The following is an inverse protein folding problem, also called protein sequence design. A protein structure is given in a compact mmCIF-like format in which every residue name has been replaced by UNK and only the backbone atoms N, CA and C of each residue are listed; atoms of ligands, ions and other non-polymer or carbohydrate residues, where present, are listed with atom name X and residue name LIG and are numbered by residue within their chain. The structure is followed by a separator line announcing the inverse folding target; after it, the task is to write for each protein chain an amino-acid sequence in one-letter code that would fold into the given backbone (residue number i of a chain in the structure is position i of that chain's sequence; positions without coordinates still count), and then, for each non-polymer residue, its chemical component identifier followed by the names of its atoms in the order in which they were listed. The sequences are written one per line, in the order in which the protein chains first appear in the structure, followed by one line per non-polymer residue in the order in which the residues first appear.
data_IF_108699895055
#
_entry.id   IF_108699895055
#
_cell.length_a   1.000
_cell.length_b   1.000
_cell.length_c   1.000
_cell.angle_alpha   90.00
_cell.angle_beta   90.00
_cell.angle_gamma   90.00
#
_symmetry.space_group_name_H-M   'P 1'
#
loop_
_entity.id
_entity.type
_entity.pdbx_description
1 polymer ?
#
# COMPACT_ATOMS: atom_id res chain seq x y z
N UNK A 1 12.75 12.46 -18.99
CA UNK A 1 11.68 12.77 -18.51
C UNK A 1 10.35 11.66 -19.17
N UNK A 2 10.45 10.79 -18.33
CA UNK A 2 9.91 9.23 -18.47
C UNK A 2 8.25 9.58 -18.69
N UNK A 3 7.23 10.22 -19.25
CA UNK A 3 6.29 9.91 -19.34
C UNK A 3 5.48 9.14 -18.78
N UNK A 4 5.28 8.18 -17.90
CA UNK A 4 5.00 6.80 -17.26
C UNK A 4 3.51 6.79 -16.93
N UNK A 5 2.66 7.57 -17.77
CA UNK A 5 1.09 7.36 -17.70
C UNK A 5 1.22 5.69 -18.14
N UNK A 6 1.80 5.01 -17.63
CA UNK A 6 1.46 3.20 -18.03
C UNK A 6 0.31 3.40 -17.23
N UNK A 7 -1.02 3.86 -18.01
CA UNK A 7 -2.20 2.99 -17.71
C UNK A 7 -2.35 1.88 -17.18
N UNK A 8 -2.10 0.77 -16.47
CA UNK A 8 -2.61 -0.63 -16.40
C UNK A 8 -3.70 -0.62 -16.99
N UNK A 9 -3.79 -2.19 -18.01
CA UNK A 9 -4.49 -2.13 -18.98
C UNK A 9 -5.44 -3.01 -18.07
N UNK A 10 -6.02 -2.78 -17.09
CA UNK A 10 -6.95 -2.95 -16.26
C UNK A 10 -8.20 -1.80 -15.67
N UNK A 11 -9.67 -2.01 -16.36
CA UNK A 11 -10.67 -1.62 -15.59
C UNK A 11 -11.06 -1.95 -14.21
N UNK A 12 -10.68 -1.12 -13.37
CA UNK A 12 -11.30 -1.88 -11.78
C UNK A 12 -12.98 -1.38 -12.31
N UNK A 13 -13.32 -2.11 -11.00
CA UNK A 13 -15.04 -2.08 -10.79
C UNK A 13 -15.67 -2.10 -9.44
N UNK A 14 -16.86 -1.51 -9.37
CA UNK A 14 -17.76 -1.39 -8.39
C UNK A 14 -16.45 -0.92 -6.96
N UNK A 15 -16.57 -1.28 -5.65
CA UNK A 15 -15.46 -0.99 -4.89
C UNK A 15 -14.07 -1.25 -4.67
N UNK A 16 -14.15 -1.95 -6.08
CA UNK A 16 -12.60 -2.67 -5.95
C UNK A 16 -11.48 -1.84 -6.04
N UNK A 17 -10.31 -2.56 -5.15
CA UNK A 17 -9.21 -1.82 -5.21
C UNK A 17 -8.12 -2.41 -5.77
N UNK A 18 -7.23 -2.32 -6.28
CA UNK A 18 -6.01 -2.75 -6.80
C UNK A 18 -4.87 -2.10 -5.98
N UNK A 19 -3.78 -2.84 -5.59
CA UNK A 19 -2.88 -2.46 -4.31
C UNK A 19 -1.34 -3.25 -4.90
N UNK A 20 -0.58 -2.46 -4.64
CA UNK A 20 1.11 -2.94 -4.81
C UNK A 20 1.89 -3.44 -3.73
N UNK A 21 2.09 -4.28 -3.08
CA UNK A 21 2.31 -4.60 -2.07
C UNK A 21 3.99 -3.52 -1.35
N UNK A 22 4.63 -3.35 -0.45
CA UNK A 22 5.78 -2.76 -0.06
C UNK A 22 6.22 -3.82 0.49
N UNK A 23 6.12 -4.93 0.62
CA UNK A 23 7.13 -5.62 1.21
C UNK A 23 8.00 -6.57 0.22
N UNK A 24 9.11 -6.88 0.13
CA UNK A 24 9.46 -7.55 -0.48
C UNK A 24 9.65 -9.24 -0.03
N UNK A 25 9.09 -10.59 -0.22
CA UNK A 25 8.93 -11.60 0.02
C UNK A 25 10.02 -12.31 0.38
N UNK A 26 10.30 -12.22 1.89
CA UNK A 26 11.35 -12.93 2.43
C UNK A 26 12.20 -12.46 3.58
N UNK A 27 12.46 -11.21 3.59
CA UNK A 27 13.49 -10.30 5.02
C UNK A 27 12.39 -9.76 5.93
N UNK A 28 12.29 -10.85 6.71
CA UNK A 28 11.55 -10.01 8.44
C UNK A 28 12.66 -9.94 9.58
N UNK A 29 13.08 -8.74 9.08
CA UNK A 29 13.42 -7.44 10.20
C UNK A 29 12.71 -7.37 11.21
N UNK A 30 12.32 -7.44 12.10
CA UNK A 30 12.08 -7.19 13.56
C UNK A 30 12.36 -5.23 13.71
N UNK A 31 11.93 -4.79 14.16
CA UNK A 31 12.44 -3.39 14.89
C UNK A 31 14.03 -3.35 15.58
N UNK A 32 14.42 -4.27 16.12
CA UNK A 32 15.47 -4.66 16.72
C UNK A 32 16.75 -5.19 15.99
N UNK A 33 16.15 -5.64 14.52
CA UNK A 33 17.23 -6.35 13.45
C UNK A 33 17.70 -7.66 13.45
N UNK A 34 16.43 -8.21 14.28
CA UNK A 34 16.44 -9.42 15.04
C UNK A 34 15.67 -10.21 13.37
N UNK A 35 16.70 -11.24 13.08
CA UNK A 35 15.94 -12.37 11.53
C UNK A 35 14.66 -13.05 12.64
N UNK A 36 13.52 -13.06 11.95
CA UNK A 36 12.06 -13.81 12.61
C UNK A 36 11.87 -14.70 11.93
N UNK A 37 12.18 -16.02 12.28
CA UNK A 37 12.11 -17.39 11.15
C UNK A 37 10.76 -17.79 11.02
N UNK A 38 10.41 -17.91 10.30
CA UNK A 38 8.84 -18.19 9.12
C UNK A 38 7.82 -19.03 10.28
N UNK A 39 8.76 -19.65 10.96
CA UNK A 39 7.75 -20.71 12.10
C UNK A 39 7.41 -20.13 13.42
N UNK A 40 7.70 -18.75 13.55
CA UNK A 40 7.46 -18.15 14.72
C UNK A 40 6.01 -17.86 14.46
N UNK A 41 5.11 -18.13 15.34
CA UNK A 41 3.44 -17.84 15.05
C UNK A 41 3.48 -16.04 15.86
N UNK A 42 3.65 -15.33 14.76
CA UNK A 42 3.75 -13.71 14.18
C UNK A 42 1.58 -13.39 14.29
N UNK A 43 1.02 -13.06 15.66
CA UNK A 43 -0.14 -12.84 15.06
C UNK A 43 -0.43 -12.06 13.86
N UNK A 44 -1.65 -11.82 13.46
CA UNK A 44 -2.47 -11.19 12.04
C UNK A 44 -1.55 -10.02 12.28
N UNK A 45 -0.57 -9.51 11.02
CA UNK A 45 0.08 -8.72 11.06
C UNK A 45 -0.47 -7.92 9.82
N UNK A 46 -1.45 -6.94 9.58
CA UNK A 46 -1.81 -5.85 8.68
C UNK A 46 -0.72 -5.56 7.96
N UNK A 47 -0.43 -5.30 6.51
CA UNK A 47 0.43 -4.94 5.61
C UNK A 47 -0.10 -3.77 4.65
N UNK A 48 1.40 -2.87 4.92
CA UNK A 48 0.92 -1.77 3.89
C UNK A 48 0.97 -1.75 2.09
N UNK A 49 0.40 -1.38 1.82
CA UNK A 49 0.44 -1.44 -0.24
C UNK A 49 0.04 0.22 -0.14
N UNK A 50 0.55 0.81 -1.92
CA UNK A 50 0.13 1.60 -2.68
C UNK A 50 -1.24 1.13 -3.52
N UNK A 51 -1.83 1.83 -3.57
CA UNK A 51 -3.02 1.98 -4.38
C UNK A 51 -2.49 2.11 -5.81
N UNK A 52 -2.90 1.10 -6.50
CA UNK A 52 -2.45 1.71 -8.08
C UNK A 52 -3.69 1.76 -9.01
N UNK A 53 -4.92 1.07 -8.77
CA UNK A 53 -6.52 1.57 -9.36
C UNK A 53 -7.27 1.49 -8.40
N UNK A 54 -8.45 2.17 -8.79
CA UNK A 54 -9.93 2.40 -8.07
C UNK A 54 -10.82 1.67 -8.77
N UNK A 55 -11.65 1.32 -8.49
CA UNK A 55 -12.89 1.21 -9.24
C UNK A 55 -13.87 2.17 -9.03
N UNK A 56 -15.48 2.95 -9.84
CA UNK A 56 -15.87 3.85 -9.97
C UNK A 56 -16.99 3.49 -8.67
N UNK A 57 -16.92 3.30 -7.84
CA UNK A 57 -17.71 3.44 -6.53
C UNK A 57 -16.64 3.20 -5.10
N UNK A 58 -15.77 3.59 -5.73
CA UNK A 58 -14.23 3.90 -4.51
C UNK A 58 -14.68 5.33 -4.29
N UNK A 59 -14.64 5.61 -2.75
CA UNK A 59 -14.60 7.18 -2.50
C UNK A 59 -13.82 7.23 -1.32
N UNK A 60 -12.61 6.77 -0.78
CA UNK A 60 -12.23 6.85 0.24
C UNK A 60 -10.86 7.15 -0.07
N UNK A 61 -10.35 6.38 -1.23
CA UNK A 61 -8.76 6.29 -1.77
C UNK A 61 -8.69 6.55 -3.13
N UNK A 62 -7.73 6.95 -3.69
CA UNK A 62 -7.36 7.34 -4.88
C UNK A 62 -5.70 6.66 -5.19
N UNK A 63 -5.85 6.44 -6.19
CA UNK A 63 -4.08 5.99 -6.85
C UNK A 63 -3.45 6.89 -6.03
N UNK A 64 -1.98 6.68 -5.29
CA UNK A 64 -1.30 7.19 -4.92
C UNK A 64 -1.08 7.21 -3.05
N UNK A 65 -2.52 6.75 -3.22
CA UNK A 65 -3.04 6.92 -1.19
C UNK A 65 -2.14 5.17 -1.18
N UNK A 66 -1.24 5.48 0.48
CA UNK A 66 -0.96 4.46 1.30
C UNK A 66 -1.82 3.48 2.02
N UNK A 67 -2.22 2.51 2.18
CA UNK A 67 -3.61 1.96 2.66
C UNK A 67 -2.68 0.58 3.40
N UNK A 68 -3.43 0.31 4.77
CA UNK A 68 -3.37 -0.83 5.41
C UNK A 68 -4.58 -1.35 5.67
N UNK A 69 -4.37 -3.12 4.96
CA UNK A 69 -5.24 -4.20 5.07
C UNK A 69 -4.46 -5.89 5.26
N UNK A 70 -5.29 -6.60 5.57
CA UNK A 70 -4.77 -7.98 6.24
C UNK A 70 -4.43 -8.76 4.96
N UNK A 71 -3.48 -9.42 4.72
CA UNK A 71 -2.89 -10.00 3.80
C UNK A 71 -3.36 -11.43 3.78
N UNK A 72 -3.79 -12.03 5.04
CA UNK A 72 -4.27 -13.42 4.71
C UNK A 72 -5.59 -13.94 3.61
N UNK A 73 -6.39 -12.96 3.41
CA UNK A 73 -7.66 -13.39 2.88
C UNK A 73 -7.84 -12.54 1.52
N UNK A 74 -6.68 -11.88 0.59
CA UNK A 74 -6.72 -11.75 -0.37
C UNK A 74 -5.99 -12.65 -1.72
N UNK A 75 -6.95 -11.58 -2.84
CA UNK A 75 -6.70 -12.39 -4.09
C UNK A 75 -5.57 -11.49 -4.85
N UNK A 76 -4.88 -12.70 -5.19
CA UNK A 76 -3.39 -12.03 -5.94
C UNK A 76 -3.68 -11.85 -7.48
N UNK A 77 -2.97 -11.09 -8.42
CA UNK A 77 -3.24 -10.99 -9.61
C UNK A 77 -1.86 -10.37 -10.54
N UNK A 78 -1.47 -11.07 -11.40
CA UNK A 78 0.07 -10.60 -12.19
C UNK A 78 -0.90 -10.03 -12.83
N UNK A 79 -0.06 -8.68 -13.58
CA UNK A 79 -0.76 -8.11 -15.02
C UNK A 79 1.11 -7.49 -14.95
N UNK A 80 1.75 -8.07 -16.06
CA UNK A 80 2.91 -7.56 -16.82
C UNK A 80 3.41 -8.13 -16.22
N UNK A 81 3.57 -9.17 -15.83
CA UNK A 81 4.42 -9.34 -14.59
C UNK A 81 5.16 -9.38 -13.25
N UNK A 82 4.02 -8.37 -12.69
CA UNK A 82 4.32 -7.53 -11.37
C UNK A 82 2.84 -8.00 -10.72
N UNK A 83 3.68 -8.64 -9.88
CA UNK A 83 2.29 -8.94 -8.72
C UNK A 83 1.44 -7.80 -8.08
N UNK A 84 0.21 -8.14 -7.61
CA UNK A 84 -0.69 -6.83 -7.39
C UNK A 84 -1.55 -7.83 -6.48
N UNK A 85 -2.15 -7.09 -5.45
CA UNK A 85 -3.32 -7.66 -4.41
C UNK A 85 -4.71 -6.92 -4.92
N UNK A 86 -5.76 -7.76 -5.18
CA UNK A 86 -7.02 -7.06 -5.28
C UNK A 86 -8.04 -7.16 -4.16
N UNK A 87 -8.93 -6.88 -3.71
CA UNK A 87 -9.78 -6.04 -2.36
C UNK A 87 -10.57 -5.52 -3.41
N UNK A 88 -12.00 -5.16 -1.63
CA UNK A 88 -12.67 -4.23 -1.79
C UNK A 88 -12.23 -3.37 -1.08
N UNK A 89 -13.21 -1.79 -1.02
CA UNK A 89 -12.59 -0.86 -0.23
C UNK A 89 -12.81 -1.13 1.10
N UNK A 90 -13.74 -1.81 1.54
CA UNK A 90 -14.36 -1.85 3.03
C UNK A 90 -13.39 -3.03 3.26
N UNK A 91 -12.30 -3.67 3.25
CA UNK A 91 -11.19 -4.20 3.37
C UNK A 91 -10.18 -3.69 3.66
N UNK A 92 -10.14 -2.52 3.54
CA UNK A 92 -9.02 -1.76 3.77
C UNK A 92 -8.95 -0.96 5.80
N UNK A 93 -8.14 -1.24 6.22
CA UNK A 93 -8.12 -0.93 7.62
C UNK A 93 -8.17 0.85 8.29
N UNK A 94 -6.81 1.38 7.25
CA UNK A 94 -6.95 2.46 7.10
C UNK A 94 -6.08 2.91 6.33
N UNK A 95 -5.72 4.62 5.70
CA UNK A 95 -5.35 5.26 4.42
C UNK A 95 -4.59 6.20 5.61
N UNK A 96 -2.91 6.32 5.09
CA UNK A 96 -2.03 7.08 6.11
C UNK A 96 -1.75 8.35 5.46
N UNK A 97 -2.16 8.90 6.74
CA UNK A 97 -2.10 10.50 6.35
C UNK A 97 -0.69 10.89 5.98
N UNK A 98 -0.75 11.70 5.29
CA UNK A 98 0.39 12.74 4.83
C UNK A 98 0.35 13.49 5.96
N UNK A 99 1.62 12.98 7.18
CA UNK A 99 2.45 14.32 7.90
C UNK A 99 3.14 14.95 6.96
N UNK A 100 2.38 15.94 6.23
CA UNK A 100 3.64 17.16 5.67
C UNK A 100 4.78 16.93 6.51
N UNK A 101 5.62 16.58 5.52
CA UNK A 101 7.39 16.37 5.52
C UNK A 101 7.48 18.39 5.42
N UNK A 102 6.99 18.95 6.51
CA UNK A 102 7.23 20.47 6.17
C UNK A 102 6.92 21.42 7.10
N UNK A 103 7.51 21.09 8.21
CA UNK A 103 8.03 21.68 9.47
C UNK A 103 8.99 21.49 10.53
N UNK A 104 10.72 20.91 9.58
CA UNK A 104 11.57 20.95 9.36
C UNK A 104 12.35 21.77 9.39
N UNK A 105 12.11 22.89 8.15
CA UNK A 105 13.22 23.86 8.14
C UNK A 105 12.33 25.21 7.66
N UNK A 106 12.10 26.00 8.70
CA UNK A 106 12.42 27.44 8.73
C UNK A 106 12.34 27.35 10.46
N UNK A 107 13.43 27.49 10.70
CA UNK A 107 13.94 28.31 11.89
C UNK A 107 14.33 29.56 11.55
N UNK A 108 12.95 30.45 11.42
CA UNK A 108 13.27 32.13 10.67
C UNK A 108 13.36 32.78 12.26
N UNK A 109 13.97 32.98 12.64
CA UNK A 109 14.23 33.59 13.55
C UNK A 109 14.30 35.10 12.93
N UNK A 110 13.37 36.01 13.00
CA UNK A 110 13.68 37.65 12.69
C UNK A 110 12.69 38.22 13.59
N UNK A 111 13.86 39.07 14.57
CA UNK A 111 13.70 39.94 15.61
C UNK A 111 12.40 41.04 15.19
#
# INVERSE_FOLDING_TARGET
MSNTDDKLPIRMLHDRVLVRSDSPEGERRSGGGILIPATAAVGRRLAWAEVVAVGQNVRTVEPGDRVLYDPEDRAEVEVRGVAYVLMRERDLHAVAADRFEGSVDSTGLYL
#
